data_IF_332821760741
#
_entry.id   IF_332821760741
#
_cell.length_a   1.000
_cell.length_b   1.000
_cell.length_c   1.000
_cell.angle_alpha   90.00
_cell.angle_beta   90.00
_cell.angle_gamma   90.00
#
_symmetry.space_group_name_H-M   'P 1'
#
loop_
_entity.id
_entity.type
_entity.pdbx_description
1 polymer ?
#
# COMPACT_ATOMS: atom_id res chain seq x y z
N UNK A 1 -17.80 72.28 34.89
CA UNK A 1 -16.80 71.43 35.00
C UNK A 1 -17.35 69.95 35.78
N UNK A 2 -16.75 68.59 35.19
CA UNK A 2 -17.15 67.64 35.93
C UNK A 2 -17.76 66.57 36.64
N UNK A 3 -18.01 65.52 35.96
CA UNK A 3 -18.01 63.96 36.33
C UNK A 3 -18.62 63.80 37.58
N UNK A 4 -19.25 62.45 38.05
CA UNK A 4 -19.77 61.22 36.99
C UNK A 4 -19.96 60.25 38.26
N UNK A 5 -20.50 59.18 38.08
CA UNK A 5 -20.48 57.87 38.46
C UNK A 5 -22.32 57.63 38.48
N UNK A 6 -22.31 56.55 37.14
CA UNK A 6 -23.74 55.88 37.00
C UNK A 6 -23.27 54.43 36.43
N UNK A 7 -23.90 53.55 37.66
CA UNK A 7 -23.77 52.19 37.68
C UNK A 7 -24.11 51.57 36.19
N UNK A 8 -23.16 50.47 35.83
CA UNK A 8 -23.84 49.42 34.55
C UNK A 8 -24.73 48.60 34.92
N UNK A 9 -25.81 48.74 34.52
CA UNK A 9 -27.08 47.84 34.59
C UNK A 9 -27.04 46.32 33.92
N UNK A 10 -26.91 45.41 34.32
CA UNK A 10 -26.65 44.17 33.34
C UNK A 10 -27.55 44.08 32.80
N UNK A 11 -27.37 43.89 31.35
CA UNK A 11 -28.24 42.87 30.47
C UNK A 11 -27.24 41.88 29.89
N UNK A 12 -28.51 40.56 30.10
CA UNK A 12 -28.57 39.73 30.11
C UNK A 12 -28.84 38.92 28.50
N UNK A 13 -27.45 38.53 27.67
CA UNK A 13 -27.48 38.70 26.66
C UNK A 13 -28.48 37.31 26.70
N UNK A 14 -29.48 36.99 25.86
CA UNK A 14 -29.97 35.50 25.32
C UNK A 14 -29.02 34.84 24.05
N UNK A 15 -28.27 34.03 24.51
CA UNK A 15 -27.75 33.14 23.52
C UNK A 15 -29.19 32.70 22.96
N UNK A 16 -29.21 32.69 21.56
CA UNK A 16 -30.80 32.30 20.93
C UNK A 16 -29.81 30.95 20.14
N UNK A 17 -30.41 29.71 20.38
CA UNK A 17 -29.95 28.90 19.58
C UNK A 17 -30.58 28.47 18.53
N UNK A 18 -29.55 28.63 17.68
CA UNK A 18 -29.04 28.80 16.35
C UNK A 18 -29.31 27.08 15.67
N UNK A 19 -30.94 26.55 15.60
CA UNK A 19 -30.98 25.05 14.92
C UNK A 19 -29.59 25.46 13.79
N UNK A 20 -28.83 24.65 13.94
CA UNK A 20 -27.90 24.40 12.91
C UNK A 20 -28.66 23.62 11.92
N UNK A 21 -29.27 24.72 10.83
CA UNK A 21 -30.00 23.90 9.31
C UNK A 21 -29.25 22.76 8.57
N UNK A 22 -29.16 22.17 8.73
CA UNK A 22 -28.71 20.75 7.98
C UNK A 22 -28.38 20.76 6.33
N UNK A 23 -27.27 20.54 6.36
CA UNK A 23 -26.91 20.87 4.74
C UNK A 23 -27.40 19.87 3.84
N UNK A 24 -28.03 20.71 2.87
CA UNK A 24 -28.61 20.06 2.06
C UNK A 24 -27.99 18.92 1.01
N UNK A 25 -26.56 19.12 0.75
CA UNK A 25 -25.68 17.82 0.24
C UNK A 25 -25.91 16.51 0.99
N UNK A 26 -25.91 16.72 2.46
CA UNK A 26 -25.79 15.81 3.76
C UNK A 26 -27.63 15.23 3.66
N UNK A 27 -28.48 16.09 3.47
CA UNK A 27 -29.45 15.63 3.58
C UNK A 27 -29.85 14.91 2.33
N UNK A 28 -29.63 15.43 1.35
CA UNK A 28 -29.46 14.71 0.03
C UNK A 28 -28.67 13.46 -0.07
N UNK A 29 -27.56 13.40 0.25
CA UNK A 29 -27.06 12.26 0.62
C UNK A 29 -27.68 11.12 1.19
N UNK A 30 -28.05 11.52 2.59
CA UNK A 30 -29.28 10.14 3.34
C UNK A 30 -30.62 9.62 2.64
N UNK A 31 -31.34 10.20 1.81
CA UNK A 31 -32.46 10.43 0.82
C UNK A 31 -31.68 9.08 -0.10
N UNK A 32 -30.60 9.33 -1.08
CA UNK A 32 -29.96 8.87 -1.96
C UNK A 32 -29.37 6.92 -1.35
N UNK A 33 -28.99 6.71 0.00
CA UNK A 33 -28.26 6.27 0.64
C UNK A 33 -29.38 5.37 1.09
N UNK A 34 -30.67 5.80 1.75
CA UNK A 34 -31.84 4.78 2.21
C UNK A 34 -32.31 4.25 0.72
N UNK A 35 -32.74 4.86 -0.50
CA UNK A 35 -32.88 4.22 -2.04
C UNK A 35 -32.11 2.93 -2.14
N UNK A 36 -30.81 3.22 -2.29
CA UNK A 36 -29.96 2.04 -2.55
C UNK A 36 -30.00 1.22 -1.40
N UNK A 37 -29.99 1.20 -0.25
CA UNK A 37 -30.50 0.25 0.83
C UNK A 37 -31.64 -0.68 0.70
N UNK A 38 -33.09 -0.24 0.49
CA UNK A 38 -34.26 -0.29 0.16
C UNK A 38 -34.12 -0.94 -0.97
N UNK A 39 -33.41 -0.81 -2.29
CA UNK A 39 -32.98 -2.03 -3.53
C UNK A 39 -32.54 -3.03 -3.04
N UNK A 40 -31.07 -3.07 -2.52
CA UNK A 40 -30.40 -4.10 -2.49
C UNK A 40 -31.04 -5.24 -1.43
N UNK A 41 -32.27 -4.57 -0.46
CA UNK A 41 -33.24 -5.13 0.62
C UNK A 41 -33.83 -6.04 -0.49
N UNK A 42 -34.60 -5.98 -1.52
CA UNK A 42 -35.50 -6.44 -2.74
C UNK A 42 -34.28 -7.16 -3.80
N UNK A 43 -33.33 -7.25 -3.70
CA UNK A 43 -32.30 -8.14 -4.59
C UNK A 43 -32.21 -7.37 -5.60
N UNK A 44 -32.49 -6.00 -5.73
CA UNK A 44 -32.42 -5.08 -7.10
C UNK A 44 -31.46 -4.21 -7.35
N UNK A 45 -30.40 -4.03 -8.24
CA UNK A 45 -29.80 -2.59 -8.27
C UNK A 45 -30.97 -1.93 -8.69
N UNK A 46 -30.39 0.11 -8.11
CA UNK A 46 -30.89 1.04 -8.60
C UNK A 46 -29.96 1.75 -9.58
N UNK A 47 -30.15 2.03 -10.51
CA UNK A 47 -28.62 2.33 -11.21
C UNK A 47 -28.09 3.97 -11.31
N UNK A 48 -30.13 4.23 -11.14
CA UNK A 48 -29.95 5.85 -10.99
C UNK A 48 -29.81 6.39 -9.68
N UNK A 49 -29.96 5.82 -8.48
CA UNK A 49 -29.20 6.71 -7.11
C UNK A 49 -28.21 6.03 -7.45
N UNK A 50 -27.68 4.64 -7.72
CA UNK A 50 -25.93 5.10 -8.12
C UNK A 50 -25.06 6.31 -9.15
N UNK A 51 -25.96 5.89 -9.76
CA UNK A 51 -25.40 7.75 -10.58
C UNK A 51 -25.27 8.98 -9.58
N UNK A 52 -26.49 9.72 -8.80
CA UNK A 52 -26.70 10.55 -8.39
C UNK A 52 -25.79 10.44 -7.22
N UNK A 53 -25.38 8.94 -6.78
CA UNK A 53 -24.67 9.30 -4.79
C UNK A 53 -23.05 9.58 -5.52
N UNK A 54 -22.61 9.22 -7.21
CA UNK A 54 -21.13 9.15 -7.97
C UNK A 54 -21.02 10.63 -7.91
N UNK A 55 -22.35 11.53 -8.36
CA UNK A 55 -22.20 13.43 -8.66
C UNK A 55 -22.17 14.01 -6.78
N UNK A 56 -23.11 13.47 -6.07
CA UNK A 56 -22.64 13.97 -4.99
C UNK A 56 -21.37 14.07 -4.34
N UNK A 57 -20.61 12.62 -4.52
CA UNK A 57 -19.52 12.51 -3.85
C UNK A 57 -18.50 12.95 -4.70
N UNK A 58 -18.88 13.91 -5.60
CA UNK A 58 -17.65 14.61 -6.80
C UNK A 58 -17.93 16.10 -6.10
N UNK A 59 -19.04 16.73 -5.88
CA UNK A 59 -19.68 17.71 -5.20
C UNK A 59 -18.75 18.09 -3.70
N UNK A 60 -19.35 16.45 -2.94
CA UNK A 60 -18.60 16.83 -1.79
C UNK A 60 -16.95 17.30 -1.81
N UNK A 61 -16.36 16.07 -2.65
CA UNK A 61 -14.93 16.20 -3.09
C UNK A 61 -14.38 17.78 -3.59
N UNK A 62 -15.16 18.51 -4.04
CA UNK A 62 -15.12 19.53 -4.83
C UNK A 62 -15.50 21.04 -3.04
N UNK A 63 -16.08 20.51 -2.36
CA UNK A 63 -16.44 21.33 -1.07
C UNK A 63 -15.17 21.31 -0.37
N UNK A 64 -14.72 20.15 -0.04
CA UNK A 64 -13.49 19.72 0.79
C UNK A 64 -12.15 20.43 0.49
N UNK A 65 -11.95 20.58 -1.34
CA UNK A 65 -10.80 20.93 -2.15
C UNK A 65 -11.08 22.77 -1.39
N UNK A 66 -12.01 23.02 -1.45
CA UNK A 66 -12.24 24.50 -0.99
C UNK A 66 -12.28 24.99 0.36
N UNK A 67 -12.24 24.39 0.96
CA UNK A 67 -12.27 24.61 2.44
C UNK A 67 -10.62 24.40 3.02
N UNK A 68 -9.97 23.07 2.31
CA UNK A 68 -8.64 23.36 2.81
C UNK A 68 -7.58 24.31 1.96
N UNK A 69 -8.35 25.08 0.82
CA UNK A 69 -7.60 26.19 0.11
C UNK A 69 -7.58 27.62 1.06
N UNK A 70 -8.13 27.24 2.15
CA UNK A 70 -8.31 28.93 2.68
C UNK A 70 -7.14 29.08 3.89
N UNK A 71 -6.45 28.55 4.12
CA UNK A 71 -5.23 28.13 4.70
C UNK A 71 -3.88 29.05 3.79
N UNK A 72 -2.99 29.95 4.20
CA UNK A 72 -1.83 30.60 3.35
C UNK A 72 -1.22 29.62 3.76
N UNK A 73 0.03 29.24 2.30
CA UNK A 73 1.01 28.23 2.29
C UNK A 73 1.76 28.52 3.73
N UNK A 74 2.47 29.63 4.21
CA UNK A 74 3.18 29.92 5.50
C UNK A 74 2.34 29.52 6.82
N UNK A 75 0.95 29.34 6.81
CA UNK A 75 0.55 28.50 7.73
C UNK A 75 0.25 27.06 7.76
N UNK A 76 0.66 26.60 6.69
CA UNK A 76 0.81 25.25 6.20
C UNK A 76 2.00 24.78 6.58
N UNK A 77 3.26 25.20 6.57
CA UNK A 77 4.56 25.60 7.30
C UNK A 77 4.56 24.91 8.40
N UNK A 78 3.87 26.53 9.45
CA UNK A 78 3.92 26.19 10.86
C UNK A 78 3.43 24.98 11.25
N UNK A 79 2.19 24.59 10.70
CA UNK A 79 1.36 23.33 11.30
C UNK A 79 2.01 21.93 10.75
N UNK A 80 3.17 22.12 9.70
CA UNK A 80 3.37 20.54 9.11
C UNK A 80 5.58 20.61 9.88
N UNK A 81 5.55 22.11 10.41
CA UNK A 81 7.14 22.08 10.81
C UNK A 81 7.08 21.87 12.19
N UNK A 82 5.69 22.69 12.98
CA UNK A 82 6.48 23.16 14.41
C UNK A 82 5.38 22.23 15.24
N UNK A 83 4.15 22.08 14.88
CA UNK A 83 2.72 21.42 15.46
C UNK A 83 2.41 20.57 15.27
N UNK A 84 2.31 19.54 14.03
CA UNK A 84 2.11 18.06 13.91
C UNK A 84 3.67 17.01 13.83
N UNK A 85 3.18 15.92 14.74
CA UNK A 85 3.97 15.10 14.90
C UNK A 85 4.15 14.73 13.61
N UNK A 86 5.58 13.81 12.94
CA UNK A 86 5.40 12.71 11.55
C UNK A 86 4.07 11.80 11.22
N UNK A 87 3.51 12.01 12.79
CA UNK A 87 2.42 10.38 12.78
C UNK A 87 1.07 11.11 12.34
N UNK A 88 1.20 12.35 12.61
CA UNK A 88 -0.46 12.56 12.72
C UNK A 88 -0.17 13.36 11.06
N UNK A 89 0.95 13.43 10.31
CA UNK A 89 0.95 13.58 9.06
C UNK A 89 0.36 12.38 8.39
N UNK A 90 -0.03 11.14 8.87
CA UNK A 90 0.09 9.93 8.06
C UNK A 90 -1.65 10.00 7.91
N UNK A 91 -2.19 10.31 9.30
CA UNK A 91 -3.68 10.58 9.11
C UNK A 91 -4.60 12.10 8.40
N UNK A 92 -4.11 12.76 8.50
CA UNK A 92 -3.97 13.96 7.32
C UNK A 92 -3.55 13.41 5.89
N UNK A 93 -2.81 12.44 5.76
CA UNK A 93 -2.64 11.79 4.21
C UNK A 93 -3.37 11.07 4.17
N UNK A 94 -4.08 10.30 4.91
CA UNK A 94 -4.72 9.45 4.95
C UNK A 94 -6.46 9.94 4.30
N UNK A 95 -6.69 10.95 5.13
CA UNK A 95 -7.81 11.57 4.64
C UNK A 95 -7.98 12.84 3.22
N UNK A 96 -6.71 13.20 3.25
CA UNK A 96 -6.94 14.29 1.96
C UNK A 96 -6.04 14.11 1.17
N UNK A 97 -6.07 14.76 -0.42
CA UNK A 97 -5.40 14.74 -0.93
C UNK A 97 -4.88 15.65 -1.18
N UNK A 98 -5.65 16.91 -0.97
CA UNK A 98 -4.95 18.44 -0.54
C UNK A 98 -3.47 18.35 0.56
N UNK A 99 -3.63 17.69 1.38
CA UNK A 99 -2.47 18.01 2.58
C UNK A 99 -1.39 16.78 1.52
N UNK A 100 -1.46 16.08 1.11
CA UNK A 100 -0.84 15.04 -0.08
C UNK A 100 0.30 15.85 -1.07
N UNK A 101 -0.50 17.04 -1.67
CA UNK A 101 -0.10 17.99 -2.86
C UNK A 101 0.63 18.70 -2.34
N UNK A 102 -0.18 19.51 -1.12
CA UNK A 102 0.68 20.59 -0.20
C UNK A 102 1.81 19.97 0.28
N UNK A 103 1.82 18.83 0.80
CA UNK A 103 3.11 18.35 1.41
C UNK A 103 4.59 17.75 0.57
N UNK A 104 4.08 17.87 -1.25
CA UNK A 104 4.75 17.62 -2.51
C UNK A 104 5.18 18.90 -2.76
N UNK A 105 4.54 20.05 -2.56
CA UNK A 105 4.98 21.12 -2.86
C UNK A 105 5.65 21.67 -1.91
N UNK A 106 5.68 21.57 -0.82
CA UNK A 106 6.82 21.63 0.49
C UNK A 106 8.12 20.70 0.15
N UNK A 107 8.05 20.36 -1.09
CA UNK A 107 9.10 19.06 -0.62
C UNK A 107 9.39 18.49 0.02
N UNK A 108 8.29 17.73 0.40
CA UNK A 108 8.00 16.36 1.44
C UNK A 108 7.51 15.34 0.40
N UNK A 109 8.44 14.22 0.91
CA UNK A 109 7.88 12.66 0.21
C UNK A 109 6.94 11.96 1.32
N UNK A 110 5.50 12.40 1.38
CA UNK A 110 4.78 11.61 1.89
C UNK A 110 3.78 11.03 0.98
N UNK A 111 4.21 9.60 1.24
CA UNK A 111 3.54 8.39 0.28
C UNK A 111 1.62 8.36 1.19
N UNK A 112 0.93 9.01 0.56
CA UNK A 112 -0.78 9.06 1.14
C UNK A 112 -1.67 8.05 0.83
N UNK A 113 -1.19 6.87 0.07
CA UNK A 113 -2.10 5.63 0.26
C UNK A 113 -2.16 4.43 0.81
N UNK A 114 -3.02 4.17 1.25
CA UNK A 114 -3.24 3.27 2.21
C UNK A 114 -3.62 1.68 1.79
N UNK A 115 -2.02 1.47 1.63
CA UNK A 115 -2.18 0.39 0.79
C UNK A 115 -1.59 -0.47 1.83
N UNK A 116 -1.71 -1.79 2.07
CA UNK A 116 -1.17 -2.76 3.19
C UNK A 116 0.13 -2.88 3.56
N UNK A 117 1.06 -2.52 2.32
CA UNK A 117 2.26 -2.59 2.36
C UNK A 117 2.97 -1.83 3.39
N UNK A 118 2.44 -0.64 2.81
CA UNK A 118 3.04 0.91 3.54
C UNK A 118 2.44 0.42 5.30
N UNK A 119 0.98 -0.02 5.47
CA UNK A 119 0.67 -0.20 7.28
C UNK A 119 1.69 -1.24 7.92
N UNK A 120 1.93 -2.19 7.04
CA UNK A 120 3.16 -3.02 7.44
C UNK A 120 4.69 -2.61 7.48
N UNK A 121 5.10 -1.86 7.04
CA UNK A 121 6.26 -1.11 7.13
C UNK A 121 6.22 -0.02 7.95
N UNK A 122 4.93 0.89 8.89
CA UNK A 122 4.54 1.21 9.89
C UNK A 122 4.67 0.46 11.05
N UNK A 123 4.14 -0.66 11.30
CA UNK A 123 4.20 -1.47 12.23
C UNK A 123 5.29 -1.79 12.46
N UNK A 124 6.40 -2.28 11.41
CA UNK A 124 7.69 -2.86 11.66
C UNK A 124 8.42 -1.87 12.14
N UNK A 125 8.43 -0.37 12.00
CA UNK A 125 8.76 0.59 12.26
C UNK A 125 8.80 1.10 13.72
N UNK A 126 7.47 0.81 14.46
CA UNK A 126 7.19 1.26 15.42
C UNK A 126 6.34 2.47 15.85
N UNK A 127 5.79 3.06 14.75
CA UNK A 127 5.90 4.41 14.60
C UNK A 127 4.10 4.73 14.21
N UNK A 128 3.58 3.80 14.52
CA UNK A 128 2.03 4.24 14.52
C UNK A 128 1.41 5.04 15.67
N UNK A 129 0.56 5.86 14.71
CA UNK A 129 0.02 6.62 15.50
C UNK A 129 -0.95 6.41 16.44
N UNK A 130 -1.10 6.49 17.94
CA UNK A 130 -2.44 6.24 18.12
C UNK A 130 -3.58 7.75 18.39
N UNK A 131 -4.42 7.65 17.45
CA UNK A 131 -4.92 9.16 17.53
C UNK A 131 -6.41 8.82 18.25
N UNK A 132 -6.57 10.06 19.03
CA UNK A 132 -7.63 9.69 20.11
C UNK A 132 -9.19 10.03 19.40
N UNK A 133 -10.20 10.08 20.09
CA UNK A 133 -11.59 9.86 19.98
C UNK A 133 -11.46 11.42 19.26
N UNK A 134 -11.35 12.39 20.35
CA UNK A 134 -11.45 13.85 19.73
C UNK A 134 -10.38 13.88 18.02
N UNK A 135 -9.48 13.72 17.78
CA UNK A 135 -9.08 13.16 16.33
C UNK A 135 -10.14 12.96 15.15
N UNK A 136 -10.52 11.79 15.55
CA UNK A 136 -11.66 11.33 15.12
C UNK A 136 -12.83 12.70 14.28
N UNK A 137 -13.27 12.79 15.81
CA UNK A 137 -14.59 14.23 16.17
C UNK A 137 -13.96 15.42 15.04
N UNK A 138 -12.92 15.71 15.58
CA UNK A 138 -12.26 16.82 14.27
C UNK A 138 -12.12 16.56 13.30
N UNK A 139 -12.04 15.73 12.59
CA UNK A 139 -12.17 15.01 11.06
C UNK A 139 -13.29 14.76 10.61
N UNK A 140 -14.42 14.44 11.43
CA UNK A 140 -15.75 14.34 11.24
C UNK A 140 -16.33 15.94 10.95
N UNK A 141 -16.13 16.70 12.08
CA UNK A 141 -16.50 17.97 12.06
C UNK A 141 -15.49 19.03 10.68
N UNK A 142 -14.42 18.83 10.37
CA UNK A 142 -13.97 19.67 9.89
C UNK A 142 -14.31 19.40 8.12
N UNK A 143 -14.12 17.87 7.71
CA UNK A 143 -14.51 17.36 6.76
C UNK A 143 -15.84 17.29 6.38
N UNK A 144 -16.04 17.29 4.87
CA UNK A 144 -16.96 16.27 4.07
C UNK A 144 -17.11 14.91 4.24
N UNK A 145 -17.56 13.74 4.38
CA UNK A 145 -17.13 12.72 4.52
C UNK A 145 -18.51 11.78 3.73
N UNK A 146 -17.14 11.15 2.64
CA UNK A 146 -17.55 11.00 1.81
C UNK A 146 -18.64 8.94 2.08
N UNK A 147 -19.47 8.43 1.56
CA UNK A 147 -20.30 7.53 2.21
C UNK A 147 -19.20 6.19 1.31
N UNK A 148 -19.89 5.00 2.24
CA UNK A 148 -19.25 4.17 1.34
C UNK A 148 -17.32 3.56 1.58
N UNK A 149 -16.84 3.05 0.92
CA UNK A 149 -15.52 3.19 0.29
C UNK A 149 -15.02 3.36 -0.91
N UNK A 150 -13.51 3.67 -1.07
CA UNK A 150 -12.71 3.56 -2.29
C UNK A 150 -13.14 2.19 -2.74
N UNK A 151 -13.00 2.05 -4.23
CA UNK A 151 -12.77 0.80 -4.54
C UNK A 151 -11.41 0.95 -5.00
N UNK A 152 -10.73 -0.39 -5.03
CA UNK A 152 -9.41 -0.44 -5.32
C UNK A 152 -9.04 -0.27 -6.76
N UNK A 153 -9.55 0.08 -7.65
CA UNK A 153 -9.87 0.13 -9.02
C UNK A 153 -10.02 1.86 -9.32
N UNK A 154 -10.60 2.51 -8.36
CA UNK A 154 -10.96 3.21 -8.76
C UNK A 154 -9.76 4.77 -8.59
N UNK A 155 -9.09 4.89 -9.22
CA UNK A 155 -8.02 6.45 -9.01
C UNK A 155 -8.76 7.55 -8.43
N UNK A 156 -8.25 7.36 -6.86
CA UNK A 156 -8.86 8.77 -6.32
C UNK A 156 -8.47 9.81 -6.93
N UNK A 157 -9.61 10.34 -6.84
CA UNK A 157 -9.91 12.09 -7.50
C UNK A 157 -10.06 13.38 -6.03
N UNK A 158 -9.55 14.23 -5.80
CA UNK A 158 -10.18 14.84 -5.10
C UNK A 158 -9.15 14.41 -4.07
N UNK A 159 -9.80 15.31 -2.43
CA UNK A 159 -9.48 15.29 -0.98
C UNK A 159 -10.22 14.74 -0.80
N UNK A 160 -10.82 13.07 -1.15
CA UNK A 160 -11.84 12.50 -0.10
C UNK A 160 -10.94 11.63 0.94
N UNK A 161 -12.28 11.72 1.98
CA UNK A 161 -11.99 10.97 3.28
C UNK A 161 -13.66 10.26 2.86
N UNK A 162 -13.07 9.25 3.38
CA UNK A 162 -14.66 8.04 3.12
C UNK A 162 -14.91 7.69 5.00
N UNK A 163 -16.27 7.55 5.01
CA UNK A 163 -16.82 7.02 6.19
C UNK A 163 -16.07 5.61 6.25
N UNK A 164 -15.54 4.26 5.31
CA UNK A 164 -15.02 3.24 5.73
C UNK A 164 -13.68 3.34 6.07
N UNK A 165 -13.17 4.17 5.53
CA UNK A 165 -11.89 4.49 5.62
C UNK A 165 -11.22 4.48 7.14
N UNK A 166 -12.31 5.19 7.68
CA UNK A 166 -12.26 5.94 8.55
C UNK A 166 -12.69 4.47 10.13
N UNK A 167 -13.58 4.26 9.56
CA UNK A 167 -14.03 2.53 10.39
C UNK A 167 -12.97 1.78 10.30
N UNK A 168 -12.36 1.61 8.75
CA UNK A 168 -11.48 0.45 8.80
C UNK A 168 -9.94 0.81 9.82
N UNK A 169 -9.72 2.18 9.60
CA UNK A 169 -8.79 2.70 10.72
C UNK A 169 -9.03 2.59 11.97
N UNK A 170 -9.91 2.86 12.58
CA UNK A 170 -10.27 2.80 13.94
C UNK A 170 -10.38 0.92 14.18
N UNK A 171 -10.93 0.37 13.47
CA UNK A 171 -10.75 -1.24 13.38
C UNK A 171 -9.22 -1.47 13.74
N UNK A 172 -8.29 -1.17 12.46
CA UNK A 172 -7.04 -1.06 13.09
C UNK A 172 -5.75 -0.62 14.15
N UNK A 173 -6.37 0.55 14.37
CA UNK A 173 -6.06 0.88 15.81
C UNK A 173 -6.11 -0.23 16.87
N UNK A 174 -7.15 -0.31 17.20
CA UNK A 174 -7.87 -1.34 18.24
C UNK A 174 -8.71 -0.80 19.12
N UNK A 175 -9.73 0.67 18.83
CA UNK A 175 -10.00 1.38 19.95
C UNK A 175 -11.52 0.56 19.71
N UNK A 176 -11.61 -0.16 20.27
CA UNK A 176 -13.10 -0.13 20.96
C UNK A 176 -13.94 1.27 21.08
N UNK A 177 -13.78 2.05 21.76
CA UNK A 177 -14.35 3.66 22.45
C UNK A 177 -14.63 4.23 20.82
N UNK A 178 -13.52 4.52 19.83
CA UNK A 178 -13.56 4.94 18.68
C UNK A 178 -14.25 4.12 17.70
N UNK A 179 -14.63 3.03 17.73
CA UNK A 179 -15.08 2.38 16.99
C UNK A 179 -16.76 2.18 17.05
N UNK A 180 -16.77 2.22 18.33
CA UNK A 180 -18.37 2.32 19.21
C UNK A 180 -19.27 3.65 18.75
N UNK A 181 -18.55 4.38 19.27
CA UNK A 181 -18.68 6.17 18.47
C UNK A 181 -19.27 6.51 17.00
N UNK A 182 -18.42 5.47 16.58
CA UNK A 182 -18.25 5.55 14.56
C UNK A 182 -19.61 4.51 14.40
N UNK A 183 -20.00 3.55 15.20
CA UNK A 183 -21.02 2.57 14.94
C UNK A 183 -22.50 3.35 15.74
N UNK A 184 -22.05 3.56 16.75
CA UNK A 184 -23.44 4.25 18.03
C UNK A 184 -24.34 5.53 17.45
N UNK A 185 -23.53 6.15 17.48
CA UNK A 185 -23.18 7.65 17.24
C UNK A 185 -23.40 8.25 16.05
N UNK A 186 -22.58 7.49 14.90
CA UNK A 186 -22.65 8.09 13.38
C UNK A 186 -23.54 7.40 12.64
N UNK A 187 -24.00 5.95 12.95
CA UNK A 187 -24.76 4.78 12.59
C UNK A 187 -23.82 4.20 10.84
N UNK A 188 -22.58 4.70 11.02
CA UNK A 188 -21.66 3.70 10.03
C UNK A 188 -21.20 2.58 10.25
N UNK A 189 -22.13 1.62 9.58
CA UNK A 189 -21.97 0.32 9.66
C UNK A 189 -20.61 -0.30 9.42
N UNK A 190 -20.02 -0.96 10.18
CA UNK A 190 -18.92 -2.18 9.93
C UNK A 190 -19.22 -2.82 8.76
N UNK A 191 -18.50 -2.40 7.65
CA UNK A 191 -18.99 -2.71 5.73
C UNK A 191 -18.81 -4.28 6.02
N UNK A 192 -19.88 -5.00 5.37
CA UNK A 192 -19.51 -6.67 4.79
C UNK A 192 -18.39 -7.30 4.69
N UNK A 193 -17.71 -6.35 3.92
CA UNK A 193 -16.62 -6.22 3.17
C UNK A 193 -15.23 -5.40 4.17
N UNK A 194 -15.31 -5.69 5.21
CA UNK A 194 -13.98 -5.54 5.80
C UNK A 194 -13.27 -6.77 5.48
N UNK A 195 -11.99 -5.98 5.24
CA UNK A 195 -10.97 -6.85 4.06
C UNK A 195 -10.53 -7.66 5.84
N UNK A 196 -11.19 -8.66 6.07
CA UNK A 196 -10.72 -9.38 7.54
C UNK A 196 -9.42 -9.33 7.64
N UNK A 197 -8.63 -9.00 6.74
CA UNK A 197 -7.13 -8.47 6.75
C UNK A 197 -6.72 -7.68 7.82
N UNK A 198 -7.68 -6.32 7.96
CA UNK A 198 -7.41 -5.25 8.85
C UNK A 198 -7.63 -5.47 9.90
N UNK A 199 -8.67 -6.14 10.53
CA UNK A 199 -9.32 -6.63 11.53
C UNK A 199 -8.06 -7.36 11.80
N UNK A 200 -8.02 -8.28 11.28
CA UNK A 200 -6.90 -9.04 11.97
C UNK A 200 -5.26 -8.66 12.14
N UNK A 201 -5.15 -7.47 11.40
CA UNK A 201 -3.92 -6.59 11.02
C UNK A 201 -3.78 -6.00 12.12
N UNK A 202 -4.88 -5.25 13.02
CA UNK A 202 -5.05 -4.61 14.27
C UNK A 202 -4.78 -5.69 15.29
N UNK A 203 -5.29 -6.58 15.60
CA UNK A 203 -5.52 -7.72 16.10
C UNK A 203 -5.69 -7.26 17.83
N UNK A 204 -6.32 -6.36 18.11
CA UNK A 204 -6.85 -6.12 19.15
C UNK A 204 -8.17 -7.37 19.51
N UNK A 205 -7.84 -8.17 20.56
CA UNK A 205 -8.93 -9.11 20.70
C UNK A 205 -10.44 -8.17 21.16
N UNK A 206 -10.19 -7.14 21.71
CA UNK A 206 -11.72 -6.01 22.74
C UNK A 206 -12.16 -5.89 21.08
N UNK A 207 -11.94 -5.65 20.02
CA UNK A 207 -12.24 -5.03 18.79
C UNK A 207 -12.89 -6.39 18.10
N UNK A 208 -12.43 -7.41 18.05
CA UNK A 208 -12.54 -8.55 17.74
C UNK A 208 -14.51 -9.12 18.34
N UNK A 209 -13.75 -9.60 19.51
CA UNK A 209 -15.48 -9.70 20.70
C UNK A 209 -16.39 -8.03 20.12
N UNK A 210 -15.89 -7.30 20.01
CA UNK A 210 -17.11 -6.04 19.98
C UNK A 210 -17.60 -6.68 18.62
N UNK A 211 -16.61 -6.89 17.57
CA UNK A 211 -17.49 -6.86 16.00
C UNK A 211 -18.47 -8.22 15.81
N UNK A 212 -17.66 -9.13 16.80
CA UNK A 212 -18.53 -10.67 16.75
C UNK A 212 -20.22 -10.20 17.67
N UNK A 213 -20.02 -9.74 19.06
CA UNK A 213 -21.53 -9.30 19.45
C UNK A 213 -22.19 -8.71 18.24
N UNK A 214 -21.45 -7.10 17.47
CA UNK A 214 -22.25 -6.91 16.82
C UNK A 214 -22.61 -7.89 15.20
N UNK A 215 -22.50 -8.89 15.37
CA UNK A 215 -22.86 -9.97 14.30
C UNK A 215 -21.91 -10.38 13.44
N UNK A 216 -20.49 -9.36 13.28
CA UNK A 216 -20.38 -10.10 12.14
C UNK A 216 -19.46 -11.63 11.82
N UNK A 217 -19.57 -11.96 10.75
CA UNK A 217 -18.80 -13.15 10.70
C UNK A 217 -17.44 -13.06 10.03
N UNK A 218 -16.60 -14.17 10.65
CA UNK A 218 -14.98 -13.62 10.66
C UNK A 218 -14.70 -15.03 9.35
N UNK A 219 -13.87 -15.07 8.16
CA UNK A 219 -13.37 -14.97 7.48
C UNK A 219 -11.78 -15.54 7.52
N UNK A 220 -10.81 -16.48 6.57
CA UNK A 220 -9.89 -16.62 6.88
C UNK A 220 -9.08 -15.44 6.43
N UNK A 221 -9.08 -14.11 6.07
CA UNK A 221 -8.55 -12.84 5.87
C UNK A 221 -8.35 -12.33 7.28
N UNK A 222 -9.30 -12.53 8.19
CA UNK A 222 -8.92 -12.06 9.50
C UNK A 222 -7.67 -12.78 10.10
N UNK A 223 -7.76 -14.36 9.90
CA UNK A 223 -6.38 -14.97 10.41
C UNK A 223 -5.05 -14.68 9.46
N UNK A 224 -5.04 -14.45 8.49
CA UNK A 224 -4.04 -13.71 7.68
C UNK A 224 -3.54 -12.40 7.81
N UNK A 225 -4.64 -11.47 8.26
CA UNK A 225 -4.05 -10.20 9.00
C UNK A 225 -3.30 -10.52 9.90
N UNK A 226 -4.02 -11.20 10.86
CA UNK A 226 -3.55 -11.07 12.11
C UNK A 226 -2.31 -12.30 12.16
N UNK A 227 -1.84 -12.87 11.16
CA UNK A 227 -0.48 -13.89 11.14
C UNK A 227 0.62 -12.56 10.54
N UNK A 228 0.35 -11.74 9.28
CA UNK A 228 0.90 -10.97 8.95
C UNK A 228 1.29 -9.49 9.74
N UNK A 229 0.40 -9.38 10.67
CA UNK A 229 0.77 -8.43 11.47
C UNK A 229 0.96 -9.04 12.67
N UNK A 230 2.17 -10.18 13.39
CA UNK A 230 2.29 -10.58 14.27
C UNK A 230 1.08 -10.86 15.48
N UNK A 231 0.03 -10.82 15.22
CA UNK A 231 -1.50 -10.66 16.35
C UNK A 231 -0.93 -12.37 16.85
N UNK A 232 -0.46 -12.93 17.94
CA UNK A 232 -0.36 -14.09 18.23
C UNK A 232 -1.65 -14.46 19.53
N UNK A 233 -1.85 -13.07 20.04
CA UNK A 233 -3.53 -13.39 20.98
C UNK A 233 -4.65 -13.52 19.84
N UNK A 234 -4.60 -12.49 19.09
CA UNK A 234 -5.56 -12.00 18.28
C UNK A 234 -6.31 -13.71 17.50
N UNK A 235 -5.05 -14.06 17.22
CA UNK A 235 -4.79 -15.49 16.33
C UNK A 235 -5.18 -16.96 17.61
N UNK A 236 -4.45 -16.68 18.41
CA UNK A 236 -5.55 -17.84 19.82
C UNK A 236 -6.88 -17.59 20.19
N UNK A 237 -7.51 -16.06 20.32
CA UNK A 237 -9.04 -16.04 20.88
C UNK A 237 -9.72 -16.19 19.11
N UNK A 238 -9.33 -16.11 18.27
CA UNK A 238 -9.89 -16.59 16.60
C UNK A 238 -9.73 -18.21 16.56
N UNK A 239 -8.88 -18.78 17.02
CA UNK A 239 -8.84 -20.38 17.60
C UNK A 239 -9.97 -20.73 18.40
N UNK A 240 -9.97 -20.38 19.71
CA UNK A 240 -10.72 -20.81 20.84
C UNK A 240 -12.31 -20.55 20.68
N UNK A 241 -13.07 -19.84 19.67
CA UNK A 241 -14.19 -19.85 19.17
C UNK A 241 -14.66 -20.80 18.45
N UNK A 242 -16.34 -21.00 18.40
CA UNK A 242 -17.11 -21.76 18.28
C UNK A 242 -18.27 -21.40 16.78
N UNK A 243 -17.99 -21.63 15.83
CA UNK A 243 -17.27 -22.69 15.54
C UNK A 243 -15.83 -22.00 15.53
N UNK A 244 -14.83 -22.49 15.02
CA UNK A 244 -13.21 -21.71 14.98
C UNK A 244 -12.89 -21.09 13.72
N UNK A 245 -12.37 -19.97 13.96
CA UNK A 245 -12.53 -18.99 12.54
C UNK A 245 -11.24 -20.03 11.51
N UNK A 246 -11.83 -19.92 10.32
CA UNK A 246 -11.14 -20.93 9.38
C UNK A 246 -9.66 -20.42 8.79
N UNK A 247 -9.00 -21.21 8.72
CA UNK A 247 -7.42 -20.45 7.87
C UNK A 247 -7.33 -21.17 7.27
N UNK A 248 -6.18 -20.78 6.18
CA UNK A 248 -5.57 -21.90 5.14
C UNK A 248 -3.67 -21.52 5.17
N UNK A 249 -3.60 -22.00 4.01
CA UNK A 249 -1.74 -21.85 3.80
C UNK A 249 -1.29 -20.63 3.61
N UNK A 250 -2.32 -19.60 3.37
CA UNK A 250 -2.52 -17.92 3.35
C UNK A 250 -1.74 -17.60 4.57
N UNK A 251 -2.59 -18.21 5.68
CA UNK A 251 -2.29 -17.87 6.83
C UNK A 251 -0.56 -18.08 7.30
N UNK A 252 -0.40 -19.29 7.32
CA UNK A 252 1.25 -19.33 7.34
C UNK A 252 1.98 -18.56 6.40
N UNK A 253 1.98 -18.22 5.49
CA UNK A 253 2.47 -17.91 4.44
C UNK A 253 2.85 -16.35 4.53
N UNK A 254 1.71 -15.62 4.89
CA UNK A 254 1.45 -14.32 5.77
C UNK A 254 2.05 -14.17 6.93
N UNK A 255 2.02 -15.06 7.67
CA UNK A 255 3.36 -15.20 8.93
C UNK A 255 4.54 -14.56 8.87
N UNK A 256 5.36 -15.84 7.89
CA UNK A 256 6.41 -15.78 7.31
C UNK A 256 6.60 -14.55 6.39
N UNK A 257 6.12 -13.61 5.76
CA UNK A 257 6.20 -12.49 4.83
C UNK A 257 6.81 -11.72 6.25
N UNK A 258 5.72 -11.61 7.98
CA UNK A 258 5.65 -10.63 8.40
C UNK A 258 7.03 -11.00 9.41
N UNK A 259 7.14 -11.84 9.32
CA UNK A 259 8.47 -12.19 10.22
C UNK A 259 8.02 -12.88 11.63
N UNK A 260 7.09 -13.44 11.84
CA UNK A 260 6.73 -13.48 12.77
C UNK A 260 6.80 -15.07 13.11
N UNK A 261 7.88 -15.44 13.42
CA UNK A 261 8.56 -16.74 13.95
C UNK A 261 7.37 -17.80 15.36
N UNK A 262 7.22 -16.90 15.88
CA UNK A 262 6.46 -17.64 17.34
C UNK A 262 4.50 -17.65 16.81
N UNK A 263 4.47 -17.27 15.85
CA UNK A 263 3.03 -17.01 15.24
C UNK A 263 3.14 -18.54 14.52
N UNK A 264 3.66 -18.71 13.64
CA UNK A 264 4.52 -19.81 12.83
C UNK A 264 4.47 -21.65 13.52
N UNK A 265 5.01 -20.81 15.37
CA UNK A 265 5.13 -22.23 15.63
C UNK A 265 3.74 -22.36 15.92
N UNK A 266 3.28 -21.64 16.93
CA UNK A 266 1.78 -21.89 17.32
C UNK A 266 0.95 -22.36 16.58
N UNK A 267 0.60 -21.53 15.04
CA UNK A 267 0.32 -22.24 14.02
C UNK A 267 0.38 -23.78 13.66
N UNK A 268 1.78 -24.27 13.80
CA UNK A 268 2.07 -25.36 13.55
C UNK A 268 2.00 -26.73 14.78
N UNK A 269 1.65 -26.11 15.96
CA UNK A 269 1.18 -26.97 17.13
C UNK A 269 -0.42 -27.19 17.30
N UNK A 270 -1.14 -27.00 16.11
CA UNK A 270 -2.60 -26.94 16.52
C UNK A 270 -2.54 -27.96 15.56
N UNK A 271 -3.94 -28.44 15.88
CA UNK A 271 -5.03 -30.21 15.20
C UNK A 271 -5.70 -29.89 14.78
N UNK A 272 -6.10 -29.87 13.32
CA UNK A 272 -4.53 -30.42 12.50
C UNK A 272 -4.01 -28.98 12.36
N UNK A 273 -2.59 -29.12 11.94
CA UNK A 273 -1.57 -28.00 11.90
C UNK A 273 -2.45 -27.31 10.81
N UNK A 274 -2.32 -25.72 10.91
CA UNK A 274 -2.15 -24.78 9.85
C UNK A 274 -1.56 -25.69 8.70
N UNK A 275 -2.20 -25.60 7.18
CA UNK A 275 -1.15 -25.87 6.17
C UNK A 275 -0.26 -24.85 5.89
N UNK A 276 0.87 -25.22 5.10
CA UNK A 276 1.92 -24.63 4.63
C UNK A 276 2.08 -24.84 2.93
N UNK A 277 2.22 -23.61 2.29
CA UNK A 277 3.14 -24.35 0.56
C UNK A 277 4.10 -23.71 0.50
N UNK A 278 4.97 -24.61 -0.87
CA UNK A 278 6.23 -23.43 -0.98
C UNK A 278 6.14 -22.23 -1.05
N UNK A 279 5.51 -21.67 -1.54
CA UNK A 279 5.11 -19.85 -1.31
C UNK A 279 5.57 -19.01 0.20
N UNK A 280 5.18 -19.86 1.51
CA UNK A 280 5.58 -19.88 2.54
C UNK A 280 7.50 -19.47 2.96
N UNK A 281 8.18 -20.47 2.24
CA UNK A 281 9.40 -20.28 2.09
C UNK A 281 9.90 -18.67 1.25
N UNK A 282 8.93 -18.77 0.15
CA UNK A 282 9.33 -17.59 -0.48
C UNK A 282 9.16 -16.17 -0.30
N UNK A 283 7.90 -16.04 0.59
CA UNK A 283 7.47 -14.91 1.55
C UNK A 283 8.52 -14.92 2.70
N UNK A 284 9.34 -15.75 3.28
CA UNK A 284 9.98 -15.19 4.54
C UNK A 284 11.16 -14.80 3.86
N UNK A 285 11.95 -15.26 2.28
CA UNK A 285 13.02 -15.00 1.75
C UNK A 285 12.85 -13.37 1.10
N UNK A 286 11.49 -12.92 0.74
CA UNK A 286 10.96 -11.78 0.36
C UNK A 286 11.07 -10.46 1.68
N UNK A 287 11.28 -11.02 2.66
CA UNK A 287 10.88 -9.97 3.77
C UNK A 287 12.76 -10.38 4.54
N UNK A 288 13.68 -11.13 3.77
CA UNK A 288 15.18 -11.35 4.65
C UNK A 288 14.34 -11.90 5.69
N UNK A 289 13.47 -12.64 6.23
CA UNK A 289 13.61 -13.69 7.29
C UNK A 289 14.72 -14.62 7.43
N UNK A 290 15.72 -14.81 7.67
CA UNK A 290 16.11 -15.88 7.43
C UNK A 290 16.48 -17.36 8.55
N UNK A 291 16.13 -16.59 9.61
CA UNK A 291 16.06 -17.54 11.21
C UNK A 291 14.44 -18.09 10.70
N UNK A 292 13.25 -17.40 10.04
CA UNK A 292 12.09 -18.74 9.50
C UNK A 292 12.59 -19.24 8.95
N UNK A 293 13.69 -19.06 7.80
CA UNK A 293 13.48 -20.02 7.01
C UNK A 293 13.66 -21.63 7.18
N UNK A 294 15.10 -20.97 8.11
CA UNK A 294 15.95 -22.38 9.02
C UNK A 294 15.06 -22.76 9.52
N UNK A 295 14.06 -22.57 10.52
CA UNK A 295 12.64 -22.93 11.36
C UNK A 295 11.82 -23.66 10.35
N UNK A 296 11.44 -23.32 9.53
CA UNK A 296 10.42 -23.56 8.41
C UNK A 296 11.45 -25.21 7.88
N UNK A 297 12.39 -25.29 7.56
CA UNK A 297 13.62 -26.33 6.77
C UNK A 297 13.90 -27.48 8.03
N UNK A 298 13.55 -26.84 8.77
CA UNK A 298 13.95 -27.62 10.71
C UNK A 298 12.62 -28.91 10.34
N UNK A 299 11.63 -28.43 10.11
CA UNK A 299 9.72 -29.29 10.83
C UNK A 299 10.24 -30.67 9.71
N UNK A 300 9.46 -31.51 10.31
CA UNK A 300 9.10 -32.77 9.63
C UNK A 300 7.31 -33.13 9.52
N UNK A 301 6.62 -32.88 7.97
CA UNK A 301 7.86 -32.86 6.86
C UNK A 301 8.20 -31.24 6.55
N UNK A 302 9.61 -31.71 5.98
CA UNK A 302 10.26 -30.05 5.63
C UNK A 302 8.70 -28.86 4.86
N UNK A 303 8.97 -27.90 5.58
CA UNK A 303 8.22 -26.70 5.01
C UNK A 303 8.67 -26.62 2.82
N UNK A 304 8.23 -26.88 2.16
CA UNK A 304 8.78 -27.24 0.35
C UNK A 304 8.93 -25.81 0.45
N UNK A 305 10.19 -25.81 -0.81
CA UNK A 305 10.46 -24.47 -1.36
C UNK A 305 10.93 -24.16 -2.98
N UNK A 306 10.56 -23.52 -3.57
CA UNK A 306 10.68 -23.08 -5.39
C UNK A 306 11.83 -22.46 -5.68
N UNK A 307 12.35 -22.37 -6.83
CA UNK A 307 12.65 -21.13 -7.50
C UNK A 307 12.29 -19.62 -7.15
N UNK A 308 11.26 -19.88 -6.61
CA UNK A 308 10.62 -18.18 -5.89
C UNK A 308 11.26 -17.89 -4.71
N UNK A 309 11.90 -19.07 -4.63
CA UNK A 309 12.65 -18.82 -3.00
C UNK A 309 13.56 -17.81 -3.03
N UNK A 310 14.75 -18.34 -3.95
CA UNK A 310 15.48 -17.41 -4.71
C UNK A 310 15.44 -16.38 -5.36
N UNK A 311 14.43 -16.10 -6.06
CA UNK A 311 13.79 -15.42 -6.57
C UNK A 311 13.20 -13.99 -5.87
N UNK A 312 12.36 -13.49 -5.06
CA UNK A 312 12.05 -12.93 -4.21
C UNK A 312 13.01 -12.72 -3.16
N UNK A 313 13.80 -13.89 -2.38
CA UNK A 313 15.55 -13.16 -1.57
C UNK A 313 15.89 -12.15 -2.65
N UNK A 314 16.50 -12.40 -3.96
CA UNK A 314 17.05 -11.78 -5.29
C UNK A 314 16.44 -10.24 -4.69
N UNK A 315 14.43 -9.95 -5.33
CA UNK A 315 13.75 -9.11 -5.33
C UNK A 315 14.25 -8.15 -4.02
N UNK A 316 14.52 -8.37 -2.75
CA UNK A 316 14.89 -7.91 -1.96
C UNK A 316 15.98 -7.71 -1.71
N UNK A 317 16.93 -8.24 -1.97
CA UNK A 317 18.45 -7.99 -1.96
C UNK A 317 18.99 -8.52 -0.78
N UNK A 318 18.33 -9.79 -0.20
CA UNK A 318 18.41 -10.25 0.56
C UNK A 318 19.63 -11.71 0.62
N UNK A 319 20.81 -11.31 0.32
CA UNK A 319 21.97 -11.74 -0.26
C UNK A 319 22.47 -12.88 0.65
N UNK A 320 22.32 -12.60 1.88
CA UNK A 320 22.45 -13.54 3.81
C UNK A 320 21.82 -15.16 3.32
N UNK A 321 20.66 -14.57 2.35
CA UNK A 321 18.97 -15.53 2.32
C UNK A 321 19.21 -16.07 0.86
N UNK A 322 20.17 -15.62 0.36
CA UNK A 322 20.85 -16.52 -0.73
C UNK A 322 21.48 -16.94 -1.03
N UNK A 323 23.02 -16.90 0.18
CA UNK A 323 23.85 -17.76 0.51
C UNK A 323 23.29 -18.76 1.33
N UNK A 324 22.58 -18.55 2.19
CA UNK A 324 21.96 -19.93 3.10
C UNK A 324 21.51 -21.12 2.50
N UNK A 325 20.07 -20.06 1.45
CA UNK A 325 18.86 -21.33 0.72
C UNK A 325 20.10 -22.12 -0.39
N UNK A 326 21.33 -21.64 -0.54
CA UNK A 326 22.08 -22.14 -1.88
C UNK A 326 23.08 -23.16 -0.91
N UNK A 327 23.53 -23.44 0.15
CA UNK A 327 24.30 -24.20 1.02
C UNK A 327 23.40 -25.52 1.48
N UNK A 328 22.18 -25.41 1.57
CA UNK A 328 21.50 -26.85 2.04
C UNK A 328 21.80 -27.77 1.16
N UNK A 329 21.14 -28.96 1.62
CA UNK A 329 21.23 -30.17 0.79
C UNK A 329 19.87 -30.69 0.35
N UNK A 330 18.99 -30.57 -0.63
CA UNK A 330 19.22 -30.55 -2.28
C UNK A 330 19.24 -28.68 -1.93
N UNK A 331 20.34 -28.14 -2.30
CA UNK A 331 20.15 -26.60 -2.63
C UNK A 331 18.92 -26.23 -2.87
N UNK A 332 18.45 -24.54 -2.77
CA UNK A 332 16.89 -24.32 -3.15
C UNK A 332 17.73 -24.49 -4.92
N UNK A 333 16.38 -24.61 -5.74
CA UNK A 333 16.85 -24.09 -6.91
C UNK A 333 16.64 -22.51 -7.25
N UNK A 334 17.08 -22.40 -8.44
CA UNK A 334 17.10 -20.71 -8.90
C UNK A 334 16.97 -20.76 -10.60
N UNK A 335 16.51 -19.49 -11.15
CA UNK A 335 16.54 -19.56 -12.48
C UNK A 335 16.71 -17.78 -12.51
N UNK A 336 16.35 -17.27 -14.17
CA UNK A 336 16.94 -16.18 -14.45
C UNK A 336 15.86 -15.33 -14.02
N UNK A 337 14.77 -15.62 -13.42
CA UNK A 337 14.08 -15.04 -12.74
C UNK A 337 14.57 -14.28 -11.14
N UNK A 338 15.85 -15.15 -10.56
CA UNK A 338 16.80 -14.47 -9.40
C UNK A 338 17.86 -13.35 -10.17
N UNK A 339 18.02 -13.61 -11.43
CA UNK A 339 18.94 -12.24 -11.71
C UNK A 339 18.10 -11.51 -11.86
N UNK A 340 17.16 -11.63 -12.79
CA UNK A 340 15.95 -10.50 -13.46
C UNK A 340 15.76 -9.40 -11.93
N UNK A 341 15.32 -10.07 -10.96
CA UNK A 341 14.75 -9.21 -9.81
C UNK A 341 15.39 -8.60 -8.97
N UNK A 342 16.82 -9.09 -8.76
CA UNK A 342 17.72 -8.51 -8.12
C UNK A 342 18.13 -7.10 -9.42
N UNK A 343 18.18 -7.77 -10.83
CA UNK A 343 18.62 -6.37 -11.36
C UNK A 343 17.39 -5.46 -11.84
N UNK A 344 16.08 -5.61 -11.48
CA UNK A 344 15.21 -4.50 -11.27
C UNK A 344 15.04 -3.60 -10.32
N UNK A 345 15.61 -4.07 -8.84
CA UNK A 345 15.82 -3.73 -7.87
C UNK A 345 17.20 -2.53 -7.62
N UNK A 346 18.17 -3.16 -8.33
CA UNK A 346 19.49 -2.52 -8.45
C UNK A 346 20.62 -3.34 -7.37
N UNK A 347 20.42 -4.86 -7.26
CA UNK A 347 21.05 -4.96 -6.10
C UNK A 347 22.05 -5.94 -6.52
N UNK A 348 23.12 -5.23 -7.34
CA UNK A 348 24.24 -5.40 -8.07
C UNK A 348 25.16 -6.30 -6.88
N UNK A 349 25.13 -6.41 -5.75
CA UNK A 349 25.79 -7.72 -5.07
C UNK A 349 25.32 -8.56 -5.06
N UNK A 350 23.98 -8.93 -5.10
CA UNK A 350 23.27 -9.88 -5.19
C UNK A 350 23.54 -10.58 -6.93
N UNK A 351 24.07 -9.85 -7.44
CA UNK A 351 24.07 -10.30 -9.06
C UNK A 351 26.04 -10.90 -9.29
N UNK A 352 26.27 -9.99 -8.48
CA UNK A 352 28.06 -10.20 -8.68
C UNK A 352 28.03 -11.22 -7.98
N UNK A 353 27.17 -11.63 -6.75
CA UNK A 353 27.59 -13.45 -6.05
C UNK A 353 26.83 -14.34 -6.58
N UNK A 354 25.76 -14.33 -7.19
CA UNK A 354 24.64 -15.08 -8.31
C UNK A 354 26.19 -15.16 -9.47
N UNK A 355 26.88 -14.51 -9.80
CA UNK A 355 27.83 -14.57 -11.17
C UNK A 355 28.62 -15.42 -10.51
N UNK A 356 29.07 -15.71 -9.24
CA UNK A 356 31.07 -15.84 -9.19
C UNK A 356 30.57 -17.58 -7.96
N UNK A 357 29.01 -18.16 -8.51
CA UNK A 357 28.75 -19.54 -7.85
C UNK A 357 28.76 -20.48 -9.51
N UNK A 358 29.07 -21.76 -8.81
CA UNK A 358 29.23 -22.98 -9.71
C UNK A 358 28.05 -23.63 -9.58
N UNK A 359 27.57 -24.01 -11.11
CA UNK A 359 27.06 -23.31 -11.96
C UNK A 359 26.47 -22.09 -11.69
N UNK A 360 27.03 -21.18 -12.51
CA UNK A 360 26.66 -19.72 -11.93
C UNK A 360 25.08 -19.37 -12.55
N UNK A 361 24.23 -18.36 -11.49
CA UNK A 361 22.13 -18.53 -11.54
C UNK A 361 22.67 -18.20 -13.19
N UNK A 362 21.49 -18.64 -13.83
CA UNK A 362 21.42 -17.83 -15.16
C UNK A 362 20.67 -16.63 -15.20
N UNK A 363 20.75 -15.85 -16.43
CA UNK A 363 20.39 -14.83 -16.61
C UNK A 363 19.69 -14.59 -18.10
N UNK A 364 18.89 -13.68 -18.88
CA UNK A 364 18.68 -13.62 -20.04
C UNK A 364 18.36 -12.29 -20.25
N UNK A 365 17.93 -11.90 -21.75
CA UNK A 365 17.75 -10.06 -22.19
C UNK A 365 16.98 -9.88 -21.11
N UNK A 366 15.75 -10.46 -20.49
CA UNK A 366 14.90 -10.21 -19.18
C UNK A 366 15.67 -9.31 -18.40
N UNK A 367 16.66 -9.82 -17.92
CA UNK A 367 17.58 -9.24 -16.91
C UNK A 367 18.07 -7.75 -17.41
N UNK A 368 18.61 -7.58 -18.31
CA UNK A 368 19.00 -6.16 -18.87
C UNK A 368 17.87 -5.30 -19.55
N UNK A 369 16.70 -6.07 -19.44
CA UNK A 369 15.04 -5.24 -19.56
C UNK A 369 14.69 -4.64 -18.07
N UNK A 370 15.35 -5.57 -17.37
CA UNK A 370 14.35 -5.18 -15.74
C UNK A 370 15.54 -3.88 -14.85
N UNK A 371 16.66 -4.18 -15.32
CA UNK A 371 17.70 -3.01 -14.88
C UNK A 371 17.13 -2.14 -15.61
N UNK A 372 17.28 -1.33 -16.76
CA UNK A 372 16.91 -0.92 -17.54
C UNK A 372 15.59 -0.01 -17.23
N UNK A 373 14.87 -0.63 -16.86
CA UNK A 373 13.43 -0.50 -16.50
C UNK A 373 13.37 -0.08 -15.26
N UNK A 374 13.98 -0.47 -14.34
CA UNK A 374 14.18 0.17 -12.38
C UNK A 374 15.40 1.55 -12.51
N UNK A 375 15.91 1.61 -13.68
CA UNK A 375 16.92 3.15 -14.35
C UNK A 375 18.19 2.70 -13.67
N UNK A 376 18.64 1.06 -13.04
CA UNK A 376 19.66 1.06 -12.78
C UNK A 376 21.36 0.92 -13.45
N UNK A 377 21.93 1.83 -13.45
CA UNK A 377 22.93 2.11 -14.52
C UNK A 377 24.17 1.47 -14.16
N UNK A 378 24.75 1.04 -13.29
CA UNK A 378 25.75 0.31 -12.49
C UNK A 378 24.94 -1.07 -12.64
N UNK A 379 23.97 -1.36 -12.82
CA UNK A 379 23.64 -2.79 -12.98
C UNK A 379 24.17 -2.99 -14.25
N UNK A 380 23.62 -2.19 -15.59
CA UNK A 380 24.06 -2.62 -16.85
C UNK A 380 24.94 -2.14 -17.08
N UNK A 381 25.99 -1.63 -16.50
CA UNK A 381 27.68 -1.74 -16.86
C UNK A 381 28.26 -2.78 -16.43
N UNK A 382 27.58 -3.42 -15.05
CA UNK A 382 28.28 -4.38 -15.29
C UNK A 382 27.72 -5.90 -16.00
N UNK A 383 26.72 -6.34 -15.81
CA UNK A 383 26.07 -6.84 -16.78
C UNK A 383 26.59 -6.62 -18.11
N UNK A 384 27.10 -5.97 -19.02
CA UNK A 384 27.69 -5.77 -20.07
C UNK A 384 29.16 -6.17 -20.19
N UNK A 385 30.15 -5.77 -18.90
CA UNK A 385 31.66 -6.14 -18.75
C UNK A 385 31.58 -7.49 -18.41
N UNK A 386 30.87 -8.57 -18.53
CA UNK A 386 30.94 -10.06 -18.11
C UNK A 386 30.97 -10.70 -19.50
N UNK A 387 31.55 -11.74 -19.41
CA UNK A 387 31.89 -12.64 -20.78
C UNK A 387 31.34 -14.38 -20.67
N UNK A 388 29.98 -14.36 -21.36
CA UNK A 388 29.72 -13.70 -22.17
C UNK A 388 28.81 -12.61 -21.64
N UNK A 389 28.64 -11.15 -22.12
CA UNK A 389 27.80 -10.57 -21.93
C UNK A 389 26.55 -10.78 -21.72
N UNK A 390 25.41 -10.12 -20.22
CA UNK A 390 23.95 -10.92 -20.29
C UNK A 390 23.31 -9.77 -21.82
N UNK A 391 23.24 -10.82 -22.55
CA UNK A 391 21.86 -10.18 -23.80
C UNK A 391 21.23 -9.25 -23.72
N UNK A 392 20.81 -8.49 -24.74
CA UNK A 392 19.84 -7.32 -24.68
C UNK A 392 18.43 -7.07 -25.91
N UNK A 393 17.62 -6.29 -26.12
CA UNK A 393 17.09 -6.25 -26.96
C UNK A 393 16.64 -5.33 -26.89
N UNK A 394 16.12 -4.82 -28.02
CA UNK A 394 15.23 -3.30 -28.24
C UNK A 394 13.70 -3.00 -26.95
N UNK A 395 13.66 -4.13 -26.33
CA UNK A 395 12.88 -3.89 -25.10
C UNK A 395 13.50 -3.22 -23.84
N UNK A 396 15.12 -3.41 -23.93
CA UNK A 396 16.28 -3.00 -22.98
C UNK A 396 15.70 -1.21 -23.25
N UNK A 397 16.07 -0.29 -24.25
CA UNK A 397 15.96 0.58 -23.86
C UNK A 397 14.65 1.33 -23.86
N UNK A 398 13.32 0.18 -24.40
CA UNK A 398 11.80 0.86 -24.12
C UNK A 398 12.08 0.75 -22.40
N UNK A 399 12.18 -0.05 -21.96
CA UNK A 399 12.05 -0.21 -20.42
C UNK A 399 12.78 1.05 -19.65
N UNK A 400 13.97 1.53 -19.94
CA UNK A 400 14.18 2.73 -19.54
C UNK A 400 13.96 3.85 -20.26
N UNK A 401 12.69 4.07 -21.01
CA UNK A 401 12.15 5.43 -21.87
C UNK A 401 10.94 4.43 -20.98
N UNK A 402 10.21 3.99 -20.43
CA UNK A 402 8.88 3.80 -19.94
C UNK A 402 9.21 3.94 -18.27
N UNK A 403 10.15 3.88 -17.71
CA UNK A 403 10.63 4.28 -16.51
C UNK A 403 11.30 5.54 -16.04
N UNK A 404 11.28 6.68 -17.58
CA UNK A 404 11.78 8.21 -17.40
C UNK A 404 13.22 7.99 -17.29
N UNK A 405 13.93 7.21 -17.23
CA UNK A 405 15.34 6.63 -16.90
C UNK A 405 16.69 7.40 -18.60
N UNK A 406 16.41 8.94 -18.60
CA UNK A 406 17.37 9.22 -19.63
C UNK A 406 18.95 8.99 -19.50
N UNK A 407 19.15 9.16 -18.06
CA UNK A 407 20.59 8.79 -18.23
C UNK A 407 21.46 7.19 -18.67
N UNK A 408 20.22 6.06 -18.23
CA UNK A 408 20.34 4.75 -18.78
C UNK A 408 19.78 4.62 -20.19
N UNK A 409 19.20 5.32 -21.08
CA UNK A 409 18.74 5.74 -22.11
C UNK A 409 19.92 5.99 -22.97
N UNK A 410 20.58 7.32 -22.56
CA UNK A 410 21.83 7.87 -23.39
C UNK A 410 23.28 6.72 -23.20
N UNK A 411 23.38 5.97 -21.97
CA UNK A 411 24.14 5.42 -22.00
C UNK A 411 24.05 4.15 -22.86
N UNK A 412 22.84 3.65 -22.75
CA UNK A 412 22.37 2.31 -23.61
C UNK A 412 22.59 2.70 -25.43
N UNK A 413 22.71 3.49 -25.75
CA UNK A 413 22.83 4.49 -26.68
C UNK A 413 23.99 4.20 -27.17
N UNK A 414 25.34 4.87 -26.19
CA UNK A 414 26.43 4.99 -26.16
C UNK A 414 27.61 3.80 -26.81
N UNK A 415 26.55 2.33 -26.24
CA UNK A 415 27.83 1.47 -26.67
C UNK A 415 27.79 0.82 -28.23
N UNK A 416 28.63 0.10 -27.83
CA UNK A 416 29.20 -0.93 -29.08
C UNK A 416 28.98 -1.62 -29.45
N UNK A 417 28.75 -2.40 -30.29
CA UNK A 417 27.08 -2.24 -30.79
C UNK A 417 26.22 -1.52 -29.94
N UNK A 418 25.71 0.02 -30.28
CA UNK A 418 24.14 0.37 -29.22
C UNK A 418 23.17 -0.73 -29.22
N UNK A 419 22.50 -0.95 -28.32
CA UNK A 419 20.83 -1.10 -27.60
C UNK A 419 19.93 -1.26 -29.11
N UNK A 420 20.04 -2.24 -29.66
CA UNK A 420 18.69 -1.68 -31.19
C UNK A 420 17.47 -1.31 -29.91
N UNK A 421 16.92 -0.33 -30.43
CA UNK A 421 15.79 0.35 -30.20
C UNK A 421 14.89 0.49 -30.98
N UNK A 422 13.51 1.18 -30.68
CA UNK A 422 12.26 1.33 -31.56
C UNK A 422 11.95 3.10 -31.44
N UNK A 423 12.14 3.84 -31.95
CA UNK A 423 11.74 5.41 -31.96
C UNK A 423 10.52 5.20 -31.52
N UNK A 424 9.16 4.67 -32.07
CA UNK A 424 7.92 4.37 -31.74
C UNK A 424 7.40 3.87 -30.94
N UNK A 425 7.87 2.79 -30.11
CA UNK A 425 7.62 2.42 -29.13
C UNK A 425 8.56 2.84 -27.43
N UNK A 426 9.21 3.58 -27.99
CA UNK A 426 10.08 4.30 -26.62
C UNK A 426 9.53 5.86 -26.64
N UNK A 427 9.10 6.21 -27.57
CA UNK A 427 8.12 7.35 -27.13
C UNK A 427 6.80 7.86 -26.83
N UNK A 428 6.33 6.24 -27.64
CA UNK A 428 4.83 5.81 -26.95
C UNK A 428 5.15 5.37 -24.95
N UNK A 429 6.18 4.77 -25.03
CA UNK A 429 5.92 4.44 -23.82
C UNK A 429 6.19 5.76 -22.76
N UNK A 430 7.56 6.06 -22.90
CA UNK A 430 7.51 7.49 -22.53
C UNK A 430 6.19 8.81 -22.00
N UNK A 431 5.66 9.14 -23.33
CA UNK A 431 3.68 9.31 -23.37
C UNK A 431 3.05 8.98 -22.00
N UNK A 432 3.31 7.40 -22.09
CA UNK A 432 1.96 6.71 -21.52
C UNK A 432 2.22 7.24 -19.49
N UNK A 433 3.70 7.47 -19.43
CA UNK A 433 3.79 8.07 -18.04
C UNK A 433 4.13 9.33 -18.03
N UNK A 434 4.01 10.35 -19.01
CA UNK A 434 4.50 11.27 -19.18
C UNK A 434 6.21 11.76 -18.75
N UNK A 435 6.55 11.18 -19.48
CA UNK A 435 8.01 11.58 -19.22
C UNK A 435 8.53 12.40 -20.40
N UNK A 436 8.28 13.79 -19.90
CA UNK A 436 8.78 14.52 -20.86
C UNK A 436 9.99 15.20 -21.79
N UNK A 437 10.80 14.94 -20.82
CA UNK A 437 12.33 15.09 -20.73
C UNK A 437 12.92 13.74 -21.57
N UNK A 438 12.42 12.85 -21.95
CA UNK A 438 12.81 11.21 -22.51
C UNK A 438 12.17 11.58 -23.78
N UNK A 439 10.49 12.10 -23.95
CA UNK A 439 9.97 12.64 -25.57
C UNK A 439 11.19 13.62 -25.94
N UNK A 440 10.98 14.72 -25.47
CA UNK A 440 11.93 16.15 -26.10
C UNK A 440 13.40 15.45 -26.78
N UNK A 441 14.05 14.26 -25.88
CA UNK A 441 15.23 13.68 -26.39
C UNK A 441 14.78 12.64 -27.69
N UNK A 442 13.81 11.91 -27.48
CA UNK A 442 13.50 11.39 -28.92
C UNK A 442 13.36 12.18 -29.75
N UNK A 443 12.51 13.25 -29.51
CA UNK A 443 11.94 14.37 -30.78
C UNK A 443 13.01 15.15 -31.59
N UNK A 444 14.11 15.93 -30.77
CA UNK A 444 14.96 16.46 -31.24
C UNK A 444 16.52 15.37 -32.05
N UNK A 445 16.00 14.39 -32.76
CA UNK A 445 17.06 13.39 -33.06
C UNK A 445 16.16 12.43 -34.44
N UNK A 446 15.54 13.04 -35.43
CA UNK A 446 14.69 12.47 -36.12
C UNK A 446 14.98 11.34 -37.00
N UNK A 447 16.60 11.70 -37.36
CA UNK A 447 17.12 10.71 -38.00
C UNK A 447 17.62 9.11 -37.16
N UNK A 448 17.44 9.69 -36.29
CA UNK A 448 18.35 7.97 -35.29
C UNK A 448 17.30 7.05 -35.26
N UNK A 449 16.16 6.53 -35.17
CA UNK A 449 15.28 5.87 -34.86
C UNK A 449 14.37 5.07 -35.50
N UNK A 450 14.39 4.81 -36.69
CA UNK A 450 13.44 3.32 -37.44
C UNK A 450 14.77 3.15 -38.73
N UNK A 451 16.01 2.51 -38.75
CA UNK A 451 16.45 1.87 -39.18
C UNK A 451 15.56 0.51 -39.42
N UNK A 452 15.95 0.35 -40.77
CA UNK A 452 14.78 -0.67 -41.72
C UNK A 452 16.22 -1.72 -41.11
N UNK A 453 15.65 -2.92 -40.24
CA UNK A 453 16.16 -4.31 -40.41
C UNK A 453 14.87 -4.94 -40.07
N UNK A 454 14.67 -5.63 -41.07
CA UNK A 454 13.96 -6.54 -42.03
C UNK A 454 13.55 -7.87 -41.22
N UNK A 455 12.28 -8.47 -41.11
CA UNK A 455 11.76 -9.60 -41.03
C UNK A 455 12.07 -10.62 -41.99
N UNK A 456 13.29 -11.41 -41.53
CA UNK A 456 12.88 -13.07 -42.29
C UNK A 456 13.40 -13.76 -40.71
#
# INVERSE_FOLDING_TARGET
MARGAGEPSTKRAKVDEAKEEEDPLVRRKEEVVRLLERARAKGKGNARAKKELVTLCADFEAKNDKLLRRLPPELWHKILDENLHQNDLLALAMTCRFFRDTTKDLGRKVVTNLKMNRLLELLKSGKIASHTLGWFCWVCDTFEILPGFKWPHERAKGGAVHEGDLVNYAVFLGSVEILRWLVEEKEWEPNETFSGLWVGLGGSVEVLEYLLESGSEFDRNVCMGAAIGGRLEALKWLRDQDPPCPWDAGTCAYAAAGGHLDVLKFLRAQDPPCPWIEDTCAYAAKGGHLEILKWLRAQDPRCPWSELTCAWAALGGHLDVLKWARSQDPACPWSEETCREAARNGHLDVLKWARSQDPPCPWDRHTCFAAAYGGHLEVLKFLRAQDPPCPWDMRTCWGSAYGGHLDVFNWLRSQDPPCPWSRTQCRNAASHFGHQHVIDWIDQREDEGDGEQYWE
#
